data_IF_279485949225
#
_entry.id   IF_279485949225
#
_cell.length_a   1.000
_cell.length_b   1.000
_cell.length_c   1.000
_cell.angle_alpha   90.00
_cell.angle_beta   90.00
_cell.angle_gamma   90.00
#
_symmetry.space_group_name_H-M   'P 1'
#
loop_
_entity.id
_entity.type
_entity.pdbx_description
1 polymer ?
#
# COMPACT_ATOMS: atom_id res chain seq x y z
N UNK A 1 -35.51 -48.97 -23.69
CA UNK A 1 -35.08 -48.83 -21.49
C UNK A 1 -33.54 -48.90 -21.29
N UNK A 2 -32.60 -49.73 -21.73
CA UNK A 2 -31.44 -49.57 -21.43
C UNK A 2 -30.64 -48.40 -22.13
N UNK A 3 -30.96 -48.08 -23.70
CA UNK A 3 -30.36 -46.48 -24.07
C UNK A 3 -31.28 -45.21 -23.29
N UNK A 4 -32.37 -45.52 -22.85
CA UNK A 4 -32.80 -44.46 -22.23
C UNK A 4 -32.31 -44.39 -20.90
N UNK A 5 -32.26 -45.37 -19.89
CA UNK A 5 -31.08 -45.59 -18.95
C UNK A 5 -29.55 -44.70 -18.93
N UNK A 6 -29.29 -45.10 -19.49
CA UNK A 6 -27.83 -44.33 -19.94
C UNK A 6 -27.72 -43.11 -20.31
N UNK A 7 -28.80 -42.81 -21.38
CA UNK A 7 -28.62 -41.52 -21.52
C UNK A 7 -28.92 -40.63 -20.07
N UNK A 8 -30.11 -40.70 -19.00
CA UNK A 8 -30.33 -40.68 -18.50
C UNK A 8 -29.35 -40.34 -17.15
N UNK A 9 -28.49 -41.58 -17.08
CA UNK A 9 -26.99 -41.54 -16.09
C UNK A 9 -26.23 -40.73 -16.68
N UNK A 10 -25.90 -40.17 -17.95
CA UNK A 10 -24.58 -39.24 -18.37
C UNK A 10 -25.45 -38.12 -18.54
N UNK A 11 -26.72 -37.61 -18.47
CA UNK A 11 -27.31 -36.08 -18.39
C UNK A 11 -27.13 -36.03 -17.12
N UNK A 12 -27.41 -37.12 -15.39
CA UNK A 12 -27.16 -36.73 -14.38
C UNK A 12 -25.79 -36.15 -13.81
N UNK A 13 -24.33 -37.36 -14.85
CA UNK A 13 -23.56 -36.81 -14.31
C UNK A 13 -22.66 -35.48 -14.96
N UNK A 14 -23.69 -34.50 -15.92
CA UNK A 14 -23.26 -33.49 -16.61
C UNK A 14 -24.01 -32.53 -15.70
N UNK A 15 -24.91 -32.78 -14.30
CA UNK A 15 -25.57 -31.57 -14.25
C UNK A 15 -24.65 -31.72 -12.46
N UNK A 16 -23.82 -32.77 -12.49
CA UNK A 16 -23.04 -32.66 -11.04
C UNK A 16 -21.77 -31.91 -11.26
N UNK A 17 -21.45 -31.32 -12.31
CA UNK A 17 -20.20 -30.37 -12.67
C UNK A 17 -20.30 -29.07 -12.28
N UNK A 18 -21.69 -28.44 -11.68
CA UNK A 18 -21.72 -27.34 -10.86
C UNK A 18 -20.66 -27.37 -9.71
N UNK A 19 -19.51 -26.30 -10.15
CA UNK A 19 -18.59 -26.44 -8.93
C UNK A 19 -18.81 -25.68 -7.66
N UNK A 20 -18.80 -26.87 -6.69
CA UNK A 20 -18.86 -26.13 -5.36
C UNK A 20 -17.72 -25.09 -5.57
N UNK A 21 -18.49 -23.63 -4.67
CA UNK A 21 -17.30 -22.82 -4.15
C UNK A 21 -16.90 -22.64 -2.78
N UNK A 22 -15.51 -21.88 -2.53
CA UNK A 22 -14.98 -21.95 -1.33
C UNK A 22 -15.17 -20.45 -1.32
N UNK A 23 -15.86 -19.86 0.11
CA UNK A 23 -16.14 -18.52 0.54
C UNK A 23 -15.22 -18.69 1.94
N UNK A 24 -14.12 -17.65 1.87
CA UNK A 24 -13.10 -16.89 2.72
C UNK A 24 -13.81 -15.87 3.44
N UNK A 25 -14.84 -16.08 4.80
CA UNK A 25 -14.93 -15.15 5.56
C UNK A 25 -14.34 -13.92 6.09
N UNK A 26 -14.55 -12.73 6.04
CA UNK A 26 -13.90 -11.40 6.44
C UNK A 26 -13.86 -10.77 7.46
N UNK A 27 -15.61 -11.60 8.07
CA UNK A 27 -15.96 -11.08 9.66
C UNK A 27 -15.35 -11.59 10.81
N UNK A 28 -16.06 -11.45 11.72
CA UNK A 28 -15.67 -11.66 13.28
C UNK A 28 -15.17 -13.28 13.11
N UNK A 29 -15.80 -13.99 12.37
CA UNK A 29 -15.60 -15.65 12.43
C UNK A 29 -14.63 -16.21 11.95
N UNK A 30 -13.56 -15.34 11.00
CA UNK A 30 -11.96 -15.63 10.66
C UNK A 30 -11.06 -15.41 11.66
N UNK A 31 -10.78 -16.64 11.76
CA UNK A 31 -9.60 -16.77 13.29
C UNK A 31 -8.11 -16.26 12.12
N UNK A 32 -8.07 -15.84 11.39
CA UNK A 32 -6.81 -15.18 10.59
C UNK A 32 -6.95 -14.64 9.40
N UNK A 33 -7.35 -13.06 9.15
CA UNK A 33 -7.74 -11.78 8.59
C UNK A 33 -6.35 -11.19 7.69
N UNK A 34 -4.78 -11.83 8.15
CA UNK A 34 -3.93 -10.97 7.43
C UNK A 34 -3.57 -12.41 6.48
N UNK A 35 -3.75 -13.60 7.19
CA UNK A 35 -3.00 -15.33 6.16
C UNK A 35 -4.47 -15.16 5.20
N UNK A 36 -5.89 -14.92 5.62
CA UNK A 36 -6.65 -14.70 4.70
C UNK A 36 -6.09 -13.91 3.38
N UNK A 37 -6.11 -12.81 3.42
CA UNK A 37 -5.38 -11.69 2.36
C UNK A 37 -4.17 -12.69 1.92
N UNK A 38 -3.20 -12.82 2.50
CA UNK A 38 -2.37 -13.94 1.50
C UNK A 38 -2.39 -14.79 1.18
N UNK A 39 -3.52 -15.78 1.09
CA UNK A 39 -4.04 -16.91 0.76
C UNK A 39 -4.82 -16.30 -0.44
N UNK A 40 -5.51 -15.18 -0.50
CA UNK A 40 -6.11 -14.60 -2.01
C UNK A 40 -4.97 -14.32 -2.42
N UNK A 41 -4.19 -13.18 -2.27
CA UNK A 41 -2.85 -12.90 -2.91
C UNK A 41 -2.81 -14.21 -3.76
N UNK A 42 -2.00 -15.37 -3.25
CA UNK A 42 -1.47 -16.69 -3.06
C UNK A 42 -2.43 -17.20 -4.31
N UNK A 43 -3.30 -17.03 -4.19
CA UNK A 43 -4.70 -17.49 -5.29
C UNK A 43 -4.51 -16.85 -6.72
N UNK A 44 -4.11 -15.80 -6.70
CA UNK A 44 -3.71 -14.67 -7.47
C UNK A 44 -2.79 -15.13 -8.68
N UNK A 45 -1.74 -15.22 -7.84
CA UNK A 45 -0.25 -15.76 -7.96
C UNK A 45 -0.34 -17.02 -9.61
N UNK A 46 -1.53 -17.60 -8.48
CA UNK A 46 -2.23 -19.16 -9.22
C UNK A 46 -3.24 -18.93 -10.50
N UNK A 47 -3.63 -17.41 -11.31
CA UNK A 47 -3.88 -17.73 -12.02
C UNK A 47 -5.77 -18.04 -11.56
N UNK A 48 -5.73 -17.91 -10.58
CA UNK A 48 -7.22 -18.45 -10.03
C UNK A 48 -7.97 -16.86 -10.05
N UNK A 49 -8.97 -16.82 -10.52
CA UNK A 49 -10.12 -15.75 -10.00
C UNK A 49 -10.91 -15.97 -8.64
N UNK A 50 -11.02 -14.52 -8.52
CA UNK A 50 -11.83 -14.12 -6.85
C UNK A 50 -12.95 -13.71 -7.49
N UNK A 51 -13.89 -13.80 -6.63
CA UNK A 51 -15.16 -12.74 -6.34
C UNK A 51 -14.53 -11.80 -5.01
N UNK A 52 -14.34 -10.83 -4.91
CA UNK A 52 -14.22 -10.00 -3.67
C UNK A 52 -15.79 -9.51 -3.33
N UNK A 53 -16.60 -10.07 -2.39
CA UNK A 53 -17.86 -9.66 -1.61
C UNK A 53 -17.38 -8.59 -1.17
N UNK A 54 -17.60 -7.15 -1.58
CA UNK A 54 -17.70 -5.73 -0.96
C UNK A 54 -18.73 -5.65 0.04
N UNK A 55 -18.57 -5.55 1.08
CA UNK A 55 -19.33 -5.51 2.34
C UNK A 55 -20.38 -6.44 2.69
N UNK A 56 -19.66 -7.69 2.14
CA UNK A 56 -20.36 -9.44 2.62
C UNK A 56 -19.54 -9.84 3.52
N UNK A 57 -20.14 -10.12 4.87
CA UNK A 57 -19.65 -10.22 5.80
C UNK A 57 -17.82 -9.91 6.11
N UNK A 58 -17.89 -9.01 5.80
CA UNK A 58 -16.34 -8.13 6.21
C UNK A 58 -16.03 -7.78 4.88
N UNK A 59 -16.19 -8.18 3.47
CA UNK A 59 -15.78 -7.93 2.00
C UNK A 59 -14.97 -9.64 2.15
N UNK A 60 -15.94 -10.93 1.91
CA UNK A 60 -15.20 -12.03 1.99
C UNK A 60 -14.88 -12.67 0.11
N UNK A 61 -13.87 -13.51 0.60
CA UNK A 61 -13.54 -14.02 -0.55
C UNK A 61 -13.75 -15.37 -1.34
N UNK A 62 -14.55 -15.19 -2.41
CA UNK A 62 -15.36 -16.36 -3.07
C UNK A 62 -14.94 -16.82 -4.29
N UNK A 63 -13.88 -18.23 -4.75
CA UNK A 63 -13.27 -19.09 -5.49
C UNK A 63 -14.27 -20.51 -5.84
N UNK A 64 -13.98 -20.67 -6.73
CA UNK A 64 -14.11 -21.77 -7.19
C UNK A 64 -13.47 -22.95 -5.96
N UNK A 65 -14.28 -23.91 -5.59
CA UNK A 65 -13.41 -25.00 -4.46
C UNK A 65 -12.60 -26.03 -5.53
N UNK A 66 -11.12 -25.79 -5.17
CA UNK A 66 -10.48 -26.90 -5.08
C UNK A 66 -9.95 -27.31 -3.44
N UNK A 67 -9.42 -29.06 -3.32
CA UNK A 67 -8.83 -29.74 -2.48
C UNK A 67 -7.13 -28.54 -2.72
N UNK A 68 -6.48 -28.31 -3.14
CA UNK A 68 -5.72 -27.76 -3.18
C UNK A 68 -5.73 -26.71 -2.55
N UNK A 69 -6.47 -25.39 -2.32
CA UNK A 69 -7.03 -23.96 -2.18
C UNK A 69 -7.59 -24.59 -0.33
N UNK A 70 -8.41 -25.39 -0.29
CA UNK A 70 -8.73 -26.25 1.15
C UNK A 70 -7.83 -26.65 1.95
N UNK A 71 -6.81 -27.05 1.28
CA UNK A 71 -4.69 -27.74 1.83
C UNK A 71 -4.78 -26.22 2.39
N UNK A 72 -4.27 -25.36 1.54
CA UNK A 72 -3.85 -23.99 2.05
C UNK A 72 -4.23 -23.37 3.02
N UNK A 73 -5.61 -23.21 2.94
CA UNK A 73 -6.65 -22.62 3.80
C UNK A 73 -6.58 -23.33 5.58
N UNK A 74 -6.37 -24.73 5.33
CA UNK A 74 -5.82 -25.27 6.61
C UNK A 74 -4.68 -25.19 6.97
N UNK A 75 -3.21 -25.05 6.34
CA UNK A 75 -2.34 -24.90 6.51
C UNK A 75 -2.16 -23.33 7.45
N UNK A 76 -2.78 -22.56 6.48
CA UNK A 76 -2.48 -21.06 7.10
C UNK A 76 -3.40 -20.87 8.21
N UNK A 77 -4.14 -21.68 8.65
CA UNK A 77 -4.99 -21.56 9.44
C UNK A 77 -6.41 -20.01 9.34
N UNK A 78 -6.91 -20.25 7.89
CA UNK A 78 -7.57 -19.44 7.64
C UNK A 78 -9.07 -20.44 7.58
N UNK A 79 -10.32 -19.63 8.28
CA UNK A 79 -11.66 -20.38 7.76
C UNK A 79 -12.19 -19.94 6.73
N UNK A 80 -12.89 -21.40 6.06
CA UNK A 80 -13.63 -21.25 4.70
C UNK A 80 -14.90 -22.03 4.67
N UNK A 81 -15.29 -21.62 4.09
CA UNK A 81 -16.96 -22.41 3.73
C UNK A 81 -16.86 -23.15 2.32
N UNK A 82 -17.60 -24.26 2.48
CA UNK A 82 -18.21 -25.23 0.98
C UNK A 82 -19.74 -24.58 0.30
N UNK A 83 -19.48 -24.13 -0.46
CA UNK A 83 -21.19 -23.29 -0.77
C UNK A 83 -21.70 -24.01 -1.91
N UNK A 84 -22.76 -25.09 -1.83
CA UNK A 84 -23.39 -25.03 -2.85
C UNK A 84 -24.34 -24.12 -3.82
N UNK A 85 -24.40 -24.33 -5.49
CA UNK A 85 -25.44 -23.74 -6.09
C UNK A 85 -26.51 -22.67 -5.43
N UNK A 86 -27.65 -23.54 -4.27
CA UNK A 86 -28.42 -22.69 -3.95
C UNK A 86 -28.04 -21.16 -2.90
N UNK A 87 -27.03 -21.74 -1.88
CA UNK A 87 -26.06 -20.87 -1.36
C UNK A 87 -25.67 -19.89 -1.97
N UNK A 88 -24.87 -19.99 -3.03
CA UNK A 88 -24.42 -18.90 -3.84
C UNK A 88 -25.39 -17.83 -4.41
N UNK A 89 -26.32 -18.41 -4.94
CA UNK A 89 -27.70 -17.73 -5.24
C UNK A 89 -27.86 -17.06 -4.49
N UNK A 90 -28.38 -17.26 -3.22
CA UNK A 90 -28.87 -16.35 -1.62
C UNK A 90 -27.92 -15.36 -1.45
N UNK A 91 -26.17 -15.52 -1.93
CA UNK A 91 -25.59 -14.39 -1.40
C UNK A 91 -25.81 -13.45 -2.53
N UNK A 92 -25.77 -13.65 -3.82
CA UNK A 92 -25.83 -12.94 -4.34
C UNK A 92 -26.95 -12.07 -4.98
N UNK A 93 -28.34 -12.74 -4.30
CA UNK A 93 -29.77 -12.09 -3.50
C UNK A 93 -29.57 -11.59 -3.09
N UNK A 94 -28.96 -11.34 -2.00
CA UNK A 94 -28.46 -10.36 -0.75
C UNK A 94 -27.70 -9.45 -0.98
N UNK A 95 -26.25 -9.58 -2.19
CA UNK A 95 -25.69 -8.44 -2.33
C UNK A 95 -26.72 -7.64 -3.17
N UNK A 96 -27.54 -8.44 -4.15
CA UNK A 96 -27.85 -7.39 -5.17
C UNK A 96 -29.46 -6.19 -4.36
N UNK A 97 -29.49 -6.88 -3.26
CA UNK A 97 -30.41 -6.19 -2.41
C UNK A 97 -29.74 -5.30 -1.27
N UNK A 98 -28.66 -4.89 -0.97
CA UNK A 98 -28.38 -4.24 -0.07
C UNK A 98 -26.84 -2.70 -0.22
N UNK A 99 -26.28 -2.16 -0.05
CA UNK A 99 -25.39 -1.71 -0.13
C UNK A 99 -23.59 -2.77 -0.35
N UNK A 100 -24.06 -3.26 -1.15
CA UNK A 100 -22.49 -4.69 -1.42
C UNK A 100 -22.14 -4.36 -3.05
N UNK A 101 -21.12 -5.07 -3.03
CA UNK A 101 -20.62 -5.15 -4.68
C UNK A 101 -20.12 -6.62 -4.98
N UNK A 102 -20.34 -7.06 -5.96
CA UNK A 102 -19.14 -7.98 -6.21
C UNK A 102 -17.93 -7.56 -7.08
N UNK A 103 -16.46 -7.84 -6.97
CA UNK A 103 -15.72 -7.15 -7.82
C UNK A 103 -14.96 -8.37 -7.83
N UNK A 104 -14.32 -8.84 -9.26
CA UNK A 104 -13.28 -9.61 -9.50
C UNK A 104 -12.73 -9.16 -10.15
N UNK A 105 -11.79 -9.87 -9.51
CA UNK A 105 -9.89 -10.23 -9.29
C UNK A 105 -9.50 -10.92 -9.86
N UNK A 106 -8.72 -10.79 -10.79
CA UNK A 106 -8.05 -11.17 -12.27
C UNK A 106 -6.20 -11.99 -11.51
N UNK A 107 -5.79 -10.79 -11.20
CA UNK A 107 -4.70 -10.67 -11.05
C UNK A 107 -3.75 -9.87 -10.12
N UNK A 108 -2.60 -10.30 -9.32
CA UNK A 108 -1.64 -10.13 -8.35
C UNK A 108 -1.12 -9.02 -8.85
N UNK A 109 -0.88 -7.80 -7.99
CA UNK A 109 -0.06 -7.06 -8.33
C UNK A 109 0.89 -6.93 -7.94
N UNK A 110 2.05 -6.44 -8.25
CA UNK A 110 3.77 -6.17 -8.29
C UNK A 110 3.68 -4.87 -7.01
N UNK A 111 3.92 -5.10 -5.76
CA UNK A 111 3.95 -4.14 -4.65
C UNK A 111 5.82 -4.10 -4.28
N UNK A 112 5.69 -2.69 -4.44
CA UNK A 112 7.08 -2.00 -3.49
C UNK A 112 6.41 -1.82 -2.70
N UNK A 113 7.67 -1.27 -1.62
CA UNK A 113 7.55 -0.58 -0.35
C UNK A 113 9.06 0.00 -0.26
N UNK A 114 8.79 1.64 -0.23
CA UNK A 114 9.55 2.41 -0.27
C UNK A 114 10.22 2.57 1.04
N UNK A 115 11.84 2.73 1.45
CA UNK A 115 12.05 1.94 2.48
C UNK A 115 13.47 2.39 2.50
N UNK A 116 14.37 3.10 3.33
CA UNK A 116 15.40 3.41 3.48
C UNK A 116 16.42 2.00 4.14
N UNK A 117 17.81 2.03 3.49
CA UNK A 117 18.35 0.62 3.90
C UNK A 117 18.47 0.06 4.91
N UNK A 118 18.89 0.74 6.07
CA UNK A 118 18.90 0.85 7.60
C UNK A 118 17.87 1.06 8.28
N UNK A 119 16.41 1.02 7.97
CA UNK A 119 15.32 0.83 8.15
C UNK A 119 15.58 -0.59 9.23
N UNK A 120 15.13 -0.86 10.60
CA UNK A 120 14.66 -2.08 11.22
C UNK A 120 13.46 -2.89 10.78
N UNK A 121 13.41 -4.03 10.43
CA UNK A 121 12.52 -4.74 9.79
C UNK A 121 11.15 -4.85 10.98
N UNK A 122 10.82 -4.69 12.11
CA UNK A 122 10.45 -4.56 13.11
C UNK A 122 9.56 -3.13 13.09
N UNK A 123 10.26 -1.90 12.77
CA UNK A 123 9.88 -0.81 12.90
C UNK A 123 9.07 -0.28 11.90
N UNK A 124 8.48 -1.34 10.69
CA UNK A 124 7.62 -0.66 9.80
C UNK A 124 6.61 -2.17 9.90
N UNK A 125 5.36 -1.61 10.71
CA UNK A 125 4.20 -1.80 10.46
C UNK A 125 3.83 -2.63 9.00
N UNK A 126 4.16 -2.17 7.92
CA UNK A 126 3.24 -2.70 6.91
C UNK A 126 4.38 -3.86 6.30
N UNK A 127 5.55 -3.69 6.70
CA UNK A 127 6.49 -4.84 6.02
C UNK A 127 6.39 -6.40 6.75
N UNK A 128 5.86 -5.83 8.18
CA UNK A 128 5.76 -7.10 8.92
C UNK A 128 4.21 -7.33 8.82
N UNK A 129 3.04 -6.81 8.43
CA UNK A 129 2.17 -7.04 7.84
C UNK A 129 2.26 -8.16 6.62
N UNK A 130 2.85 -7.33 5.80
CA UNK A 130 2.73 -8.40 4.56
C UNK A 130 3.63 -9.35 4.80
N UNK A 131 5.03 -9.35 5.17
CA UNK A 131 5.51 -10.98 5.53
C UNK A 131 4.58 -12.01 6.33
N UNK A 132 4.16 -11.47 7.46
CA UNK A 132 2.94 -12.46 8.06
C UNK A 132 1.66 -12.70 7.60
N UNK A 133 1.50 -12.04 6.73
CA UNK A 133 0.47 -12.40 5.56
C UNK A 133 1.33 -13.34 4.52
N UNK A 134 2.46 -13.89 3.87
CA UNK A 134 2.96 -14.40 3.10
C UNK A 134 3.13 -13.44 1.96
N UNK A 135 2.73 -11.79 1.44
CA UNK A 135 2.83 -11.38 0.39
C UNK A 135 4.25 -10.87 0.09
N UNK A 136 4.59 -11.14 -1.38
CA UNK A 136 5.65 -10.82 -1.52
C UNK A 136 5.74 -9.20 -2.54
N UNK A 137 7.09 -8.78 -1.50
CA UNK A 137 7.09 -6.88 -2.00
C UNK A 137 8.68 -6.89 -2.27
N UNK A 138 8.99 -6.26 -2.86
CA UNK A 138 10.53 -5.49 -3.36
C UNK A 138 10.43 -4.46 -2.51
N UNK A 139 11.83 -3.64 -1.93
CA UNK A 139 12.06 -2.83 -1.16
C UNK A 139 13.12 -1.85 -2.11
N UNK A 140 12.46 -0.66 -2.52
CA UNK A 140 13.43 0.77 -3.12
C UNK A 140 13.28 1.82 -2.56
N UNK A 141 14.34 2.31 -2.85
CA UNK A 141 14.48 3.54 -1.82
C UNK A 141 15.01 4.91 -3.22
N UNK A 142 15.39 6.01 -2.55
CA UNK A 142 15.73 7.14 -3.52
C UNK A 142 16.42 6.99 -5.01
N UNK A 143 17.58 6.45 -4.85
CA UNK A 143 18.06 5.48 -5.70
C UNK A 143 17.23 4.68 -7.22
N UNK A 144 16.90 3.88 -6.96
CA UNK A 144 15.84 2.89 -7.52
C UNK A 144 14.76 3.60 -8.00
N UNK A 145 14.26 4.50 -7.31
CA UNK A 145 12.84 5.59 -7.57
C UNK A 145 13.87 6.28 -8.65
N UNK A 146 14.52 7.16 -8.61
CA UNK A 146 15.45 8.18 -9.92
C UNK A 146 15.92 7.71 -11.13
N UNK A 147 16.18 6.32 -10.84
CA UNK A 147 16.32 5.29 -12.02
C UNK A 147 15.50 4.50 -12.93
N UNK A 148 14.06 5.12 -12.14
CA UNK A 148 12.88 4.67 -13.20
C UNK A 148 12.67 3.05 -12.49
N UNK A 149 13.04 2.33 -11.75
CA UNK A 149 12.25 1.09 -11.25
C UNK A 149 10.97 1.40 -10.81
N UNK A 150 10.44 2.05 -10.48
CA UNK A 150 8.85 2.04 -10.27
C UNK A 150 8.19 1.62 -11.57
N UNK A 151 8.27 1.26 -12.42
CA UNK A 151 7.90 0.77 -13.85
C UNK A 151 7.49 -0.25 -13.46
N UNK A 152 7.95 -1.42 -12.44
CA UNK A 152 8.41 -2.38 -12.77
C UNK A 152 7.06 -3.07 -11.62
N UNK A 153 6.67 -1.79 -11.21
CA UNK A 153 5.47 -2.20 -9.61
C UNK A 153 4.02 -1.86 -10.28
N UNK A 154 3.14 -2.56 -9.77
CA UNK A 154 2.21 -1.73 -9.54
C UNK A 154 1.65 -0.85 -8.72
N UNK A 155 1.82 -1.30 -7.53
CA UNK A 155 1.46 -0.40 -6.28
C UNK A 155 3.10 -0.05 -5.51
N UNK A 156 2.98 1.21 -5.04
CA UNK A 156 3.95 1.80 -4.40
C UNK A 156 3.54 1.98 -2.76
N UNK A 157 4.27 1.68 -1.86
CA UNK A 157 3.34 2.33 0.05
C UNK A 157 4.44 3.13 0.47
N UNK A 158 4.12 4.07 0.85
CA UNK A 158 5.21 5.11 1.82
C UNK A 158 4.66 4.91 3.44
N UNK A 159 5.27 4.96 4.34
CA UNK A 159 5.07 5.00 5.56
C UNK A 159 6.19 5.52 6.51
N UNK A 160 5.57 6.39 7.21
CA UNK A 160 6.59 7.69 7.91
C UNK A 160 7.95 8.04 6.82
N UNK A 161 7.49 8.24 6.12
CA UNK A 161 9.09 8.97 5.01
C UNK A 161 8.80 10.39 4.83
N UNK A 162 9.45 10.73 5.06
CA UNK A 162 10.27 12.16 4.64
C UNK A 162 10.37 12.62 3.21
N UNK A 163 9.55 13.73 2.85
CA UNK A 163 10.06 13.84 1.45
C UNK A 163 10.77 15.25 1.40
N UNK A 164 10.18 16.05 2.44
CA UNK A 164 11.07 17.72 2.69
C UNK A 164 12.43 17.66 2.89
N UNK A 165 12.77 16.76 3.64
CA UNK A 165 14.66 16.44 3.82
C UNK A 165 14.82 17.12 4.64
N UNK A 166 13.78 17.19 6.24
CA UNK A 166 14.00 17.50 7.79
C UNK A 166 13.97 16.48 8.93
N UNK A 167 14.38 15.32 7.70
CA UNK A 167 14.98 13.90 8.57
C UNK A 167 13.86 13.64 9.50
N UNK A 168 12.47 13.33 9.34
CA UNK A 168 11.37 13.35 9.95
C UNK A 168 10.99 14.05 11.11
N UNK A 169 11.07 15.27 11.30
CA UNK A 169 11.40 16.10 12.54
C UNK A 169 11.96 15.35 13.82
N UNK A 170 12.85 14.57 13.59
CA UNK A 170 12.96 14.12 14.90
C UNK A 170 14.41 14.87 15.80
N UNK A 171 14.41 16.17 14.82
CA UNK A 171 15.94 16.87 16.14
C UNK A 171 15.65 17.76 17.32
N UNK A 172 14.29 17.79 17.59
CA UNK A 172 14.49 18.65 19.24
C UNK A 172 14.65 17.39 19.99
N UNK A 173 13.95 16.10 20.07
CA UNK A 173 14.48 14.68 20.63
C UNK A 173 15.72 13.74 20.67
N UNK A 174 16.15 14.22 19.40
CA UNK A 174 17.13 13.16 19.13
C UNK A 174 18.60 13.55 18.28
N UNK A 175 18.32 14.99 17.85
CA UNK A 175 19.77 15.29 17.02
C UNK A 175 20.99 15.22 17.35
N UNK A 176 21.03 14.91 19.02
CA UNK A 176 22.48 14.39 19.40
C UNK A 176 22.60 12.57 19.08
N UNK A 177 21.14 12.16 19.16
CA UNK A 177 21.76 10.70 18.88
C UNK A 177 22.37 10.44 18.06
N UNK A 178 22.95 9.00 18.34
CA UNK A 178 24.11 8.86 16.95
C UNK A 178 23.38 7.93 16.35
N UNK A 179 21.88 7.32 15.90
CA UNK A 179 21.34 6.77 15.07
C UNK A 179 21.03 8.00 13.91
N UNK A 180 20.33 9.25 14.44
CA UNK A 180 19.86 10.01 13.92
C UNK A 180 21.18 10.85 13.33
N UNK A 181 22.41 11.14 13.80
CA UNK A 181 23.43 12.15 12.62
C UNK A 181 23.92 10.79 11.62
N UNK A 182 23.60 9.48 12.29
CA UNK A 182 23.98 8.17 11.14
C UNK A 182 23.18 8.76 9.96
N UNK A 183 21.70 8.78 10.26
CA UNK A 183 20.80 8.86 9.59
C UNK A 183 21.05 9.90 8.54
N UNK A 184 21.27 11.12 8.70
CA UNK A 184 21.65 12.34 8.03
C UNK A 184 22.56 12.08 7.08
N UNK A 185 23.71 12.02 7.90
CA UNK A 185 24.98 11.53 7.31
C UNK A 185 24.51 10.90 5.73
N UNK A 186 23.75 9.84 6.17
CA UNK A 186 23.49 8.44 5.35
C UNK A 186 22.59 9.39 3.90
N UNK A 187 21.71 10.25 4.52
CA UNK A 187 20.62 11.08 3.20
C UNK A 187 21.92 12.14 2.71
N UNK A 188 22.38 13.07 3.08
CA UNK A 188 23.34 13.79 2.46
C UNK A 188 24.19 12.84 1.63
N UNK A 189 25.02 11.98 1.93
CA UNK A 189 25.99 11.17 1.39
C UNK A 189 25.21 10.66 -0.21
N UNK A 190 23.58 10.18 -0.02
CA UNK A 190 23.31 9.71 -1.02
C UNK A 190 22.88 10.89 -2.13
N UNK A 191 22.44 12.14 -1.21
CA UNK A 191 22.06 13.19 -2.49
C UNK A 191 23.26 13.70 -3.19
N UNK A 192 24.59 13.56 -2.31
CA UNK A 192 25.84 14.00 -3.30
C UNK A 192 25.99 13.36 -4.09
N UNK A 193 25.74 11.75 -3.57
CA UNK A 193 26.38 11.16 -4.64
C UNK A 193 25.54 10.49 -6.11
N UNK A 194 24.05 10.88 -5.60
CA UNK A 194 22.85 11.43 -6.77
C UNK A 194 23.31 12.58 -7.74
N UNK A 195 24.33 13.68 -7.10
CA UNK A 195 24.33 15.12 -7.68
C UNK A 195 23.37 16.15 -7.37
N UNK A 196 22.70 16.01 -6.41
CA UNK A 196 21.92 17.27 -5.81
C UNK A 196 22.49 17.63 -5.18
N UNK A 197 22.02 19.22 -4.81
CA UNK A 197 22.92 19.69 -3.85
C UNK A 197 22.31 20.34 -2.21
N UNK A 198 21.21 19.46 -2.19
CA UNK A 198 20.84 18.97 -1.31
C UNK A 198 20.00 17.70 -0.90
N UNK A 199 19.69 17.33 0.65
CA UNK A 199 18.63 16.27 0.59
C UNK A 199 17.48 16.46 0.26
N UNK A 200 16.35 17.83 0.34
CA UNK A 200 15.36 18.42 -0.10
C UNK A 200 15.24 18.33 -1.40
N UNK A 201 16.19 18.79 -2.03
CA UNK A 201 16.20 19.10 -4.32
C UNK A 201 16.18 17.68 -4.41
N UNK A 202 17.23 16.43 -3.57
CA UNK A 202 16.75 15.29 -4.02
C UNK A 202 15.22 14.68 -3.93
N UNK A 203 14.92 14.93 -2.19
CA UNK A 203 13.40 14.05 -1.94
C UNK A 203 12.14 15.07 -3.00
N UNK A 204 12.33 16.12 -3.28
CA UNK A 204 11.49 16.95 -4.53
C UNK A 204 11.65 16.78 -6.13
N UNK A 205 13.25 15.84 -6.24
CA UNK A 205 13.29 15.23 -7.37
C UNK A 205 12.09 13.80 -7.32
N UNK A 206 12.57 12.34 -6.17
CA UNK A 206 11.95 11.67 -5.69
C UNK A 206 10.13 11.75 -5.68
N UNK A 207 10.02 13.16 -5.22
CA UNK A 207 8.20 13.01 -4.83
C UNK A 207 7.90 13.44 -6.51
N UNK A 208 8.42 13.82 -7.37
CA UNK A 208 7.79 14.32 -8.92
C UNK A 208 8.05 12.82 -9.68
N UNK A 209 9.11 11.82 -9.52
CA UNK A 209 9.49 10.83 -10.17
C UNK A 209 8.40 10.09 -9.51
N UNK A 210 7.91 9.78 -8.39
CA UNK A 210 6.59 9.40 -7.71
C UNK A 210 5.17 9.68 -8.59
N UNK A 211 5.33 11.03 -8.65
CA UNK A 211 3.58 11.91 -9.13
C UNK A 211 4.05 11.26 -10.56
N UNK A 212 5.20 11.43 -11.17
CA UNK A 212 5.20 10.64 -12.54
C UNK A 212 4.89 9.25 -12.59
N UNK A 213 5.56 8.32 -12.09
CA UNK A 213 4.61 7.05 -11.94
C UNK A 213 3.01 7.10 -11.63
N UNK A 214 2.56 7.40 -10.52
CA UNK A 214 1.02 7.83 -10.16
C UNK A 214 0.32 8.46 -11.90
N UNK A 215 1.09 9.23 -12.57
CA UNK A 215 0.22 9.74 -13.30
C UNK A 215 0.18 8.50 -15.04
N UNK A 216 1.08 7.64 -14.80
CA UNK A 216 1.29 6.32 -15.68
C UNK A 216 0.00 5.56 -15.49
N UNK A 217 -0.15 5.54 -14.40
CA UNK A 217 -1.01 4.12 -13.78
C UNK A 217 -0.58 3.73 -12.70
N UNK A 218 0.24 4.10 -12.27
CA UNK A 218 0.38 3.45 -10.64
C UNK A 218 -0.03 3.66 -9.51
N UNK A 219 -0.35 3.02 -9.00
CA UNK A 219 -0.59 3.21 -7.06
C UNK A 219 0.20 3.42 -6.03
N UNK A 220 -0.26 4.57 -5.50
CA UNK A 220 0.20 5.15 -4.16
C UNK A 220 -0.94 4.88 -3.08
N UNK A 221 -0.14 4.43 -1.64
CA UNK A 221 -1.00 4.36 -0.89
C UNK A 221 0.52 4.97 0.40
N UNK A 222 0.22 6.22 0.77
CA UNK A 222 0.82 6.77 1.43
C UNK A 222 0.20 6.92 2.86
N UNK A 223 0.59 6.55 3.72
CA UNK A 223 0.62 6.88 5.54
C UNK A 223 1.24 7.78 6.10
N UNK A 224 0.69 8.22 7.27
CA UNK A 224 1.07 8.90 8.10
C UNK A 224 2.08 9.92 8.10
N UNK A 225 3.42 10.61 8.12
CA UNK A 225 3.71 11.53 7.59
C UNK A 225 4.51 11.73 5.98
N UNK A 226 3.95 10.70 5.61
CA UNK A 226 4.57 10.35 4.11
C UNK A 226 2.83 10.92 3.06
N UNK A 227 2.07 11.38 3.80
CA UNK A 227 0.59 11.99 3.13
C UNK A 227 0.90 13.02 3.13
N UNK A 228 1.29 13.90 4.12
CA UNK A 228 1.79 15.46 3.98
C UNK A 228 2.74 15.58 3.83
N UNK A 229 3.79 15.39 3.98
CA UNK A 229 5.32 15.64 3.27
C UNK A 229 5.93 15.59 1.55
N UNK A 230 4.91 14.14 1.35
CA UNK A 230 4.71 14.61 -0.07
C UNK A 230 4.06 15.34 -1.37
N UNK A 231 2.87 15.95 -0.56
CA UNK A 231 2.34 16.88 -0.98
C UNK A 231 3.10 18.72 -1.16
N UNK A 232 3.83 18.56 0.35
CA UNK A 232 4.56 19.70 0.60
C UNK A 232 6.06 19.56 -0.11
N UNK A 233 6.78 18.57 -0.70
CA UNK A 233 7.79 18.87 -1.41
C UNK A 233 7.33 19.20 -2.59
N UNK A 234 6.28 18.48 -3.34
CA UNK A 234 5.83 19.13 -4.60
C UNK A 234 5.20 20.49 -5.15
N UNK A 235 4.63 21.07 -3.66
CA UNK A 235 4.43 22.33 -3.69
C UNK A 235 6.01 23.19 -3.41
N UNK A 236 7.14 22.64 -2.56
CA UNK A 236 7.69 23.13 -2.22
C UNK A 236 8.97 23.13 -3.28
N UNK A 237 8.60 22.38 -4.83
CA UNK A 237 9.63 22.89 -5.79
C UNK A 237 10.40 24.19 -6.60
N UNK A 238 11.70 24.59 -6.29
CA UNK A 238 12.15 25.50 -6.45
C UNK A 238 12.24 26.77 -5.45
N UNK A 239 11.57 26.01 -3.93
CA UNK A 239 11.30 26.57 -3.01
C UNK A 239 11.84 26.11 -1.52
N UNK A 240 13.23 26.75 -0.88
CA UNK A 240 13.77 26.32 0.08
C UNK A 240 12.59 26.64 1.31
N UNK A 241 12.77 25.45 1.52
CA UNK A 241 11.41 25.44 3.15
C UNK A 241 12.62 24.56 4.41
N UNK A 242 13.82 24.13 4.17
CA UNK A 242 14.25 23.26 5.28
C UNK A 242 15.27 25.01 6.46
N UNK A 243 14.78 24.44 7.22
CA UNK A 243 15.61 25.80 7.89
C UNK A 243 17.10 25.18 8.68
N UNK A 244 18.04 25.90 9.19
CA UNK A 244 19.20 25.79 9.21
C UNK A 244 19.87 24.47 9.73
N UNK A 245 18.52 24.23 11.53
CA UNK A 245 19.55 22.94 11.97
C UNK A 245 19.46 21.56 11.11
N UNK A 246 19.10 21.80 9.94
CA UNK A 246 18.81 20.58 8.93
C UNK A 246 19.88 20.54 7.75
N UNK A 247 20.17 21.56 6.94
CA UNK A 247 20.75 21.86 6.10
C UNK A 247 21.61 23.19 5.87
N UNK A 248 21.71 23.66 7.48
CA UNK A 248 22.79 24.94 7.41
C UNK A 248 21.93 26.20 6.25
N UNK A 249 20.87 26.25 5.60
CA UNK A 249 20.71 26.88 4.41
C UNK A 249 19.61 27.78 5.51
N UNK A 250 19.45 28.94 5.45
CA UNK A 250 18.00 29.92 5.92
C UNK A 250 16.82 29.41 4.63
N UNK A 251 15.48 28.92 5.36
CA UNK A 251 14.83 29.18 4.64
C UNK A 251 14.09 30.38 3.96
N UNK A 252 14.02 30.11 2.41
CA UNK A 252 13.76 31.40 1.91
C UNK A 252 12.36 32.47 1.91
N UNK A 253 12.84 33.47 2.03
CA UNK A 253 12.11 34.64 2.38
C UNK A 253 10.68 34.60 1.99
N UNK A 254 9.53 34.54 2.87
CA UNK A 254 7.85 34.77 2.26
C UNK A 254 7.84 33.31 1.64
N UNK A 255 8.34 31.40 2.32
CA UNK A 255 8.09 30.72 1.47
C UNK A 255 6.80 30.19 1.06
N UNK A 256 6.06 30.48 2.62
CA UNK A 256 4.85 29.81 2.11
C UNK A 256 3.70 30.87 0.67
N UNK A 257 3.77 31.79 0.67
CA UNK A 257 3.62 32.83 -0.49
C UNK A 257 4.21 32.16 -2.05
N UNK A 258 5.40 31.20 -1.63
CA UNK A 258 5.95 30.85 -3.03
C UNK A 258 5.39 29.09 -3.39
N UNK A 259 4.88 28.82 -2.70
CA UNK A 259 4.24 27.22 -2.86
C UNK A 259 3.24 27.48 -4.01
N UNK A 260 3.23 26.01 -5.06
CA UNK A 260 2.79 25.95 -5.76
C UNK A 260 1.86 24.67 -5.52
N UNK A 261 0.62 24.89 -5.10
CA UNK A 261 -0.37 24.13 -4.62
C UNK A 261 -1.02 23.05 -6.14
N UNK A 262 -0.35 24.16 -7.21
CA UNK A 262 -0.98 23.53 -8.63
C UNK A 262 -0.28 22.13 -8.61
N UNK A 263 0.86 21.76 -8.03
CA UNK A 263 1.38 20.51 -8.08
C UNK A 263 0.99 19.34 -7.07
N UNK A 264 0.47 20.11 -6.06
CA UNK A 264 0.24 18.75 -5.34
C UNK A 264 -1.47 18.02 -5.76
N UNK A 265 -1.16 16.52 -5.38
CA UNK A 265 -2.43 15.83 -5.29
C UNK A 265 -3.39 15.65 -4.52
N UNK A 266 -3.40 15.74 -3.50
CA UNK A 266 -4.44 16.17 -2.43
C UNK A 266 -5.06 17.44 -1.83
N UNK A 267 -3.54 17.77 -0.64
CA UNK A 267 -3.52 18.81 -0.14
C UNK A 267 -3.53 20.66 -0.93
N UNK A 268 -4.40 21.22 -0.58
CA UNK A 268 -4.26 22.42 -0.97
C UNK A 268 -3.82 23.38 -0.06
N UNK A 269 -3.59 25.28 -0.04
CA UNK A 269 -4.00 26.43 0.68
C UNK A 269 -2.90 25.62 2.47
N UNK A 270 -2.26 24.43 2.38
CA UNK A 270 -1.85 24.17 3.66
C UNK A 270 -0.67 25.09 4.21
N UNK A 271 -0.40 25.31 5.44
CA UNK A 271 0.85 26.36 6.23
C UNK A 271 2.01 25.67 6.86
N UNK A 272 3.39 25.36 6.52
CA UNK A 272 4.22 24.96 6.65
C UNK A 272 4.69 25.33 8.49
N UNK A 273 5.02 24.08 9.08
CA UNK A 273 5.40 24.64 10.24
C UNK A 273 6.85 24.50 10.14
N UNK A 274 8.17 25.44 10.55
CA UNK A 274 9.68 25.73 9.99
C UNK A 274 10.37 25.45 11.52
N UNK A 275 9.65 25.40 12.73
CA UNK A 275 10.26 24.88 13.87
C UNK A 275 10.88 23.54 13.73
N UNK A 276 11.96 23.17 14.15
CA UNK A 276 12.37 22.05 14.17
C UNK A 276 12.29 21.71 15.21
N UNK A 277 11.50 21.94 16.05
CA UNK A 277 10.94 21.61 17.76
C UNK A 277 9.94 21.26 17.51
N UNK A 278 9.06 21.31 16.10
CA UNK A 278 7.54 20.52 16.40
C UNK A 278 7.70 19.81 15.00
N UNK A 279 6.88 18.29 15.15
CA UNK A 279 6.82 17.16 15.05
C UNK A 279 6.22 17.18 13.70
N UNK A 280 5.40 18.28 13.01
CA UNK A 280 3.89 18.68 12.29
C UNK A 280 5.00 19.18 11.34
N UNK A 281 5.05 18.92 9.89
CA UNK A 281 5.16 19.62 9.15
C UNK A 281 4.56 21.06 8.46
N UNK A 282 2.82 20.53 8.72
CA UNK A 282 2.51 21.74 8.30
C UNK A 282 0.72 21.45 9.05
N UNK A 283 0.01 22.29 8.81
CA UNK A 283 -1.65 22.41 9.72
C UNK A 283 -2.03 21.74 8.94
N UNK A 284 -1.70 20.31 7.66
CA UNK A 284 -2.27 19.35 7.44
C UNK A 284 -2.64 18.34 8.27
N UNK A 285 -2.01 18.16 9.12
CA UNK A 285 -2.46 16.70 9.96
C UNK A 285 -3.09 17.43 11.15
N UNK A 286 -4.51 17.36 11.67
CA UNK A 286 -5.00 17.58 12.52
C UNK A 286 -4.81 16.74 13.33
N UNK A 287 -4.24 17.09 14.39
CA UNK A 287 -4.10 16.20 15.87
C UNK A 287 -5.68 16.02 16.83
N UNK A 288 -6.71 14.76 16.91
CA UNK A 288 -7.28 15.42 17.04
C UNK A 288 -7.19 15.60 18.30
N UNK A 289 -8.07 16.65 18.93
CA UNK A 289 -7.48 16.82 20.43
C UNK A 289 -8.34 16.13 21.26
#
# INVERSE_FOLDING_TARGET
MKQLLTLLFFLFQLTTLLGQKLLIPMDITQENHLKAYGLTFWALEADIEIEWLLNYQGGSFLMDYSDKIARECRIRGVNYLTLDAGSILNIYTEIEANNMEVILLEKAPKIAVYTPPNKQPWDDAVTLALEYAEIPYDKLWDLEVLKGDLSKYDWLHLHHEDFTGQYGKFYASYHSASWYIRQQLQYEEMAADLGYLSVSEEKKSVARTIKDYIRNGGFLFAMCSATDSYDIALAAEGVDIVDVPFDMTPVSPNFNAKLDYSKTLVFKDFTLVTNPSVYEFSDIDAVPG
#
